data_IF_380864713571
#
_entry.id   IF_380864713571
#
_cell.length_a   1.000
_cell.length_b   1.000
_cell.length_c   1.000
_cell.angle_alpha   90.00
_cell.angle_beta   90.00
_cell.angle_gamma   90.00
#
_symmetry.space_group_name_H-M   'P 1'
#
loop_
_entity.id
_entity.type
_entity.pdbx_description
1 polymer ?
#
# COMPACT_ATOMS: atom_id res chain seq x y z
N UNK A 1 -59.80 -32.82 -10.78
CA UNK A 1 -59.67 -31.54 -9.30
C UNK A 1 -57.90 -31.17 -9.11
N UNK A 2 -57.17 -30.65 -10.24
CA UNK A 2 -56.21 -30.46 -9.66
C UNK A 2 -56.15 -28.21 -9.08
N UNK A 3 -55.80 -28.36 -7.99
CA UNK A 3 -55.63 -27.05 -7.73
C UNK A 3 -54.25 -26.50 -7.96
N UNK A 4 -54.68 -25.05 -8.69
CA UNK A 4 -53.10 -24.24 -8.90
C UNK A 4 -53.38 -23.21 -7.58
N UNK A 5 -52.24 -23.56 -7.27
CA UNK A 5 -51.67 -22.91 -6.22
C UNK A 5 -50.81 -21.17 -7.29
N UNK A 6 -51.48 -20.34 -6.10
CA UNK A 6 -50.88 -18.84 -6.98
C UNK A 6 -49.80 -18.54 -6.07
N UNK A 7 -49.25 -18.39 -6.48
CA UNK A 7 -47.82 -17.64 -5.83
C UNK A 7 -47.48 -16.14 -6.04
N UNK A 8 -48.14 -15.31 -4.91
CA UNK A 8 -48.10 -14.05 -4.92
C UNK A 8 -46.50 -13.36 -4.47
N UNK A 9 -45.98 -12.80 -5.74
CA UNK A 9 -44.62 -12.06 -6.02
C UNK A 9 -44.91 -11.09 -5.40
N UNK A 10 -44.55 -10.90 -3.81
CA UNK A 10 -44.59 -9.34 -3.45
C UNK A 10 -43.00 -8.88 -3.63
N UNK A 11 -43.38 -7.95 -4.94
CA UNK A 11 -42.25 -6.87 -5.33
C UNK A 11 -41.87 -5.72 -4.18
N UNK A 12 -40.71 -6.29 -3.80
CA UNK A 12 -40.22 -5.49 -2.33
C UNK A 12 -39.83 -4.11 -3.05
N UNK A 13 -40.52 -3.22 -3.47
CA UNK A 13 -40.24 -1.78 -3.96
C UNK A 13 -39.39 -1.29 -2.48
N UNK A 14 -37.62 -1.40 -3.20
CA UNK A 14 -36.92 -0.28 -3.05
C UNK A 14 -36.77 0.84 -3.11
N UNK A 15 -37.41 2.00 -1.87
CA UNK A 15 -37.19 3.24 -1.80
C UNK A 15 -36.23 3.80 -1.87
N UNK A 16 -35.26 3.98 -2.79
CA UNK A 16 -34.11 4.65 -2.84
C UNK A 16 -34.59 5.80 -2.63
N UNK A 17 -34.54 6.10 -1.46
CA UNK A 17 -34.06 7.98 -0.52
C UNK A 17 -33.04 8.06 -1.66
N UNK A 18 -33.04 9.81 -2.19
CA UNK A 18 -32.15 10.29 -2.58
C UNK A 18 -31.20 10.55 -1.76
N UNK A 19 -30.12 9.74 -1.39
CA UNK A 19 -28.97 10.68 -0.60
C UNK A 19 -28.51 11.53 -0.93
N UNK A 20 -28.84 13.21 -0.75
CA UNK A 20 -28.26 14.13 -1.06
C UNK A 20 -27.14 14.91 -0.37
N UNK A 21 -26.30 14.52 -1.05
CA UNK A 21 -24.88 15.26 -0.61
C UNK A 21 -23.40 14.88 -0.86
N UNK A 22 -23.00 14.03 -1.89
CA UNK A 22 -21.85 14.05 -2.22
C UNK A 22 -21.82 15.32 -2.66
N UNK A 23 -20.93 16.40 -2.51
CA UNK A 23 -20.20 17.55 -2.85
C UNK A 23 -19.86 17.23 -4.36
N UNK A 24 -20.18 17.94 -5.58
CA UNK A 24 -19.64 17.95 -6.80
C UNK A 24 -18.34 17.69 -6.97
N UNK A 25 -17.48 17.54 -5.66
CA UNK A 25 -15.91 17.41 -5.91
C UNK A 25 -15.79 17.04 -4.41
N UNK A 26 -15.09 15.26 -3.96
CA UNK A 26 -14.44 15.20 -2.50
C UNK A 26 -13.41 15.42 -2.80
N UNK A 27 -12.81 15.82 -1.75
CA UNK A 27 -11.18 15.97 -1.79
C UNK A 27 -11.16 15.03 -0.04
N UNK A 28 -9.99 13.84 -0.36
CA UNK A 28 -9.46 13.03 1.24
C UNK A 28 -8.08 13.29 1.38
N UNK A 29 -7.81 13.48 2.11
CA UNK A 29 -6.63 13.30 2.93
C UNK A 29 -5.75 12.48 4.16
N UNK A 30 -5.24 11.81 3.84
CA UNK A 30 -4.91 11.27 5.37
C UNK A 30 -3.03 10.74 5.21
N UNK A 31 -2.90 10.21 6.71
CA UNK A 31 -1.42 10.20 7.08
C UNK A 31 -1.53 9.04 7.89
N UNK A 32 -0.72 8.12 7.63
CA UNK A 32 -0.55 6.59 8.48
C UNK A 32 0.99 6.77 9.12
N UNK A 33 1.28 6.19 9.95
CA UNK A 33 2.24 5.64 10.78
C UNK A 33 2.25 4.41 11.27
N UNK A 34 3.42 3.79 10.26
CA UNK A 34 3.69 1.93 10.55
C UNK A 34 5.03 2.10 11.12
N UNK A 35 4.76 0.70 12.01
CA UNK A 35 5.58 0.05 12.21
C UNK A 35 6.22 -0.75 12.36
N UNK A 36 7.09 -1.28 10.76
CA UNK A 36 7.19 -2.83 10.29
C UNK A 36 8.09 -3.35 10.91
N UNK A 37 8.51 -5.04 10.88
CA UNK A 37 9.66 -5.54 10.98
C UNK A 37 9.77 -5.18 9.69
N UNK A 38 11.44 -5.88 9.43
CA UNK A 38 11.57 -6.14 7.82
C UNK A 38 12.53 -7.12 7.82
N UNK A 39 12.52 -7.97 7.05
CA UNK A 39 13.41 -9.32 6.50
C UNK A 39 13.67 -8.98 5.07
N UNK A 40 15.06 -9.69 5.23
CA UNK A 40 15.05 -10.35 3.47
C UNK A 40 16.78 -9.73 2.95
N UNK A 41 16.78 -10.09 1.70
CA UNK A 41 17.88 -9.13 0.77
C UNK A 41 18.07 -8.63 -0.16
N UNK A 42 19.20 -8.68 -0.73
CA UNK A 42 19.32 -7.76 -1.94
C UNK A 42 20.89 -8.21 -2.74
N UNK A 43 20.98 -7.85 -3.88
CA UNK A 43 22.70 -8.23 -4.81
C UNK A 43 22.00 -7.55 -6.05
N UNK A 44 23.12 -7.73 -6.78
CA UNK A 44 23.24 -7.06 -8.53
C UNK A 44 23.58 -8.42 -9.16
N UNK A 45 22.99 -9.80 -8.68
CA UNK A 45 22.96 -10.98 -9.15
C UNK A 45 21.82 -12.03 -8.44
N UNK A 46 21.42 -13.45 -8.23
CA UNK A 46 20.63 -14.29 -8.02
C UNK A 46 20.87 -14.87 -6.67
N UNK A 47 22.22 -14.87 -6.09
CA UNK A 47 22.38 -15.41 -5.07
C UNK A 47 22.38 -13.74 -4.16
N UNK A 48 21.45 -13.81 -3.58
CA UNK A 48 20.51 -12.52 -2.77
C UNK A 48 21.84 -12.80 -1.24
N UNK A 49 22.22 -11.33 -1.03
CA UNK A 49 22.87 -11.15 0.28
C UNK A 49 21.79 -10.69 1.41
N UNK A 50 21.43 -11.83 2.46
CA UNK A 50 20.43 -11.17 3.70
C UNK A 50 21.35 -10.34 4.33
N UNK A 51 20.45 -9.43 5.10
CA UNK A 51 20.59 -8.31 5.97
C UNK A 51 20.27 -8.41 7.24
N UNK A 52 20.16 -8.76 8.56
CA UNK A 52 19.58 -8.14 9.83
C UNK A 52 19.02 -6.84 9.81
N UNK A 53 18.03 -6.06 9.68
CA UNK A 53 17.46 -5.06 9.41
C UNK A 53 16.77 -4.62 10.86
N UNK A 54 17.48 -3.26 10.78
CA UNK A 54 16.78 -2.70 12.25
C UNK A 54 15.35 -2.21 12.33
N UNK A 55 14.43 -2.59 12.95
CA UNK A 55 12.98 -2.10 13.40
C UNK A 55 13.28 -0.24 13.35
N UNK A 56 12.36 0.50 12.13
CA UNK A 56 12.41 1.27 11.23
C UNK A 56 10.93 2.20 11.43
N UNK A 57 10.02 2.93 12.02
CA UNK A 57 9.15 3.30 11.82
C UNK A 57 9.09 4.26 10.61
N UNK A 58 7.86 3.82 9.62
CA UNK A 58 8.26 4.55 8.59
C UNK A 58 6.59 5.82 7.98
N UNK A 59 6.82 6.43 7.54
CA UNK A 59 5.41 7.32 7.18
C UNK A 59 4.46 7.11 5.83
N UNK A 60 3.51 7.48 5.85
CA UNK A 60 2.79 7.50 4.52
C UNK A 60 1.62 8.81 4.64
N UNK A 61 1.30 9.48 3.65
CA UNK A 61 0.00 10.17 3.31
C UNK A 61 -0.47 10.33 1.89
N UNK A 62 -1.40 10.41 1.77
CA UNK A 62 -2.38 10.74 0.66
C UNK A 62 -3.08 11.98 0.92
N UNK A 63 -3.12 12.05 -0.76
CA UNK A 63 -4.53 13.10 -1.44
C UNK A 63 -5.41 12.65 -2.12
N UNK A 64 -6.65 12.64 -2.39
CA UNK A 64 -7.14 12.27 -3.43
C UNK A 64 -8.29 12.84 -3.67
N UNK A 65 -8.93 12.81 -4.89
CA UNK A 65 -9.97 13.44 -5.64
C UNK A 65 -11.01 12.85 -6.35
N UNK A 66 -12.52 12.99 -5.76
CA UNK A 66 -13.26 12.64 -6.19
C UNK A 66 -14.79 13.38 -7.11
N UNK A 67 -15.21 12.57 -7.91
CA UNK A 67 -16.03 13.48 -8.59
C UNK A 67 -17.18 12.71 -9.50
N UNK A 68 -18.12 13.41 -9.21
CA UNK A 68 -19.37 12.60 -9.99
C UNK A 68 -19.47 12.98 -11.16
N UNK A 69 -18.35 12.85 -12.42
CA UNK A 69 -18.52 12.41 -13.68
C UNK A 69 -18.29 10.92 -13.82
N UNK A 70 -19.38 10.27 -14.13
CA UNK A 70 -19.43 8.63 -14.41
C UNK A 70 -18.13 8.05 -15.37
N UNK A 71 -17.59 8.61 -16.56
CA UNK A 71 -16.71 8.28 -17.27
C UNK A 71 -15.36 8.79 -16.64
N UNK A 72 -14.99 9.66 -15.95
CA UNK A 72 -13.66 9.81 -15.47
C UNK A 72 -13.20 9.27 -14.15
N UNK A 73 -12.08 8.58 -13.56
CA UNK A 73 -11.83 7.80 -12.84
C UNK A 73 -11.20 8.57 -11.87
N UNK A 74 -11.16 8.82 -10.44
CA UNK A 74 -11.02 9.42 -9.19
C UNK A 74 -9.66 9.18 -9.32
N UNK A 75 -9.16 10.10 -8.44
CA UNK A 75 -7.44 10.13 -8.94
C UNK A 75 -7.17 10.24 -7.35
N UNK A 76 -6.01 9.34 -7.13
CA UNK A 76 -5.24 9.47 -5.40
C UNK A 76 -3.65 9.26 -5.61
N UNK A 77 -3.14 10.44 -5.24
CA UNK A 77 -1.49 10.18 -4.92
C UNK A 77 -1.16 9.91 -3.92
N UNK A 78 -0.28 9.00 -3.49
CA UNK A 78 0.03 8.96 -2.06
C UNK A 78 1.56 8.53 -2.15
N UNK A 79 2.24 9.08 -0.89
CA UNK A 79 3.51 8.48 -0.65
C UNK A 79 3.80 7.80 0.56
N UNK A 80 4.65 6.91 0.44
CA UNK A 80 5.30 5.83 1.37
C UNK A 80 6.93 6.06 1.35
N UNK A 81 6.97 6.24 2.68
CA UNK A 81 8.61 6.30 3.17
C UNK A 81 8.66 4.69 3.01
N UNK A 82 9.86 4.20 3.04
CA UNK A 82 10.27 2.52 2.79
C UNK A 82 11.92 2.59 2.96
N UNK A 83 12.43 3.24 4.03
CA UNK A 83 13.38 2.61 4.73
C UNK A 83 14.24 2.03 5.12
N UNK A 84 15.51 1.71 5.21
CA UNK A 84 16.04 0.84 6.49
C UNK A 84 17.33 0.88 6.30
N UNK A 85 17.86 0.08 7.46
CA UNK A 85 19.65 0.06 7.83
C UNK A 85 19.53 -1.19 8.34
N UNK A 86 20.35 -2.19 7.88
CA UNK A 86 20.90 -3.24 8.58
C UNK A 86 22.12 -3.64 8.26
N UNK A 87 22.66 -4.94 8.88
CA UNK A 87 24.11 -4.82 8.90
C UNK A 87 23.94 -6.75 8.66
N UNK A 88 25.45 -7.33 8.29
CA UNK A 88 25.87 -8.61 8.18
C UNK A 88 27.53 -8.33 7.84
N UNK A 89 27.75 -10.03 8.34
CA UNK A 89 28.98 -10.30 8.04
C UNK A 89 29.25 -11.33 7.14
N UNK A 90 29.88 -10.94 5.49
CA UNK A 90 30.13 -11.73 4.64
C UNK A 90 30.38 -13.74 5.15
N UNK A 91 30.22 -14.10 4.76
CA UNK A 91 30.67 -15.79 4.91
C UNK A 91 31.43 -15.97 3.40
N UNK A 92 31.09 -15.53 2.35
CA UNK A 92 31.94 -15.51 1.24
C UNK A 92 32.15 -13.85 0.55
N UNK A 93 32.98 -13.87 -0.94
CA UNK A 93 32.91 -12.76 -1.00
C UNK A 93 31.31 -12.21 -1.85
N UNK A 94 31.49 -10.60 -1.84
CA UNK A 94 29.85 -10.32 -2.39
C UNK A 94 30.19 -8.87 -3.01
N UNK A 95 29.72 -9.29 -4.26
CA UNK A 95 29.58 -8.11 -5.57
C UNK A 95 28.41 -7.19 -5.44
N UNK A 96 28.47 -5.79 -4.79
CA UNK A 96 27.64 -4.99 -5.05
C UNK A 96 27.79 -3.84 -5.67
N UNK A 97 27.36 -2.98 -6.87
CA UNK A 97 27.14 -1.61 -7.70
C UNK A 97 28.64 -1.69 -7.94
N UNK A 98 29.62 -2.53 -8.80
CA UNK A 98 30.79 -3.05 -9.00
C UNK A 98 31.61 -2.67 -7.98
N UNK A 99 31.57 -3.08 -7.06
CA UNK A 99 32.26 -2.90 -5.83
C UNK A 99 32.25 -4.18 -4.73
N UNK A 100 33.37 -4.97 -5.01
CA UNK A 100 33.55 -6.26 -4.25
C UNK A 100 34.15 -6.11 -3.10
N UNK A 101 33.79 -7.13 -1.83
CA UNK A 101 33.73 -7.27 -0.46
C UNK A 101 34.03 -8.04 -0.38
N UNK A 102 35.16 -8.45 0.64
CA UNK A 102 35.85 -10.07 0.66
C UNK A 102 35.15 -10.65 2.25
N UNK A 103 35.27 -12.07 1.85
CA UNK A 103 34.43 -12.65 3.02
C UNK A 103 35.29 -12.37 4.08
N UNK A 104 33.80 -12.15 5.56
CA UNK A 104 34.80 -11.90 6.42
C UNK A 104 34.81 -10.31 7.01
N UNK A 105 34.37 -9.51 5.81
CA UNK A 105 33.88 -7.99 6.02
C UNK A 105 32.40 -7.98 6.57
N UNK A 106 32.57 -6.52 7.94
CA UNK A 106 31.21 -6.11 8.29
C UNK A 106 30.59 -4.85 7.29
N UNK A 107 29.33 -5.82 6.77
CA UNK A 107 28.38 -4.74 6.08
C UNK A 107 27.26 -4.17 6.96
N UNK A 108 27.22 -2.64 6.77
CA UNK A 108 26.26 -1.74 7.02
C UNK A 108 25.65 -1.60 5.43
N UNK A 109 24.09 -2.17 5.44
CA UNK A 109 23.30 -1.52 4.58
C UNK A 109 22.01 -0.33 4.68
N UNK A 110 22.24 0.49 3.38
CA UNK A 110 21.38 1.54 3.78
C UNK A 110 20.04 1.56 2.54
N UNK A 111 19.19 0.99 2.87
CA UNK A 111 17.72 0.46 2.18
C UNK A 111 17.35 1.80 2.47
N UNK A 112 16.84 2.84 0.24
CA UNK A 112 15.44 3.68 0.72
C UNK A 112 15.05 2.85 -0.83
N UNK A 113 13.59 2.55 -0.33
CA UNK A 113 12.45 1.82 -1.39
C UNK A 113 11.19 3.24 -1.39
N UNK A 114 11.91 3.96 -0.98
CA UNK A 114 10.16 5.21 -0.40
C UNK A 114 9.85 5.45 -1.94
N UNK A 115 8.78 5.31 -2.16
CA UNK A 115 8.00 5.57 -3.27
C UNK A 115 6.58 6.62 -3.24
N UNK A 116 6.03 7.29 -4.70
CA UNK A 116 4.90 7.95 -5.20
C UNK A 116 4.15 6.84 -5.68
N UNK A 117 2.77 6.59 -5.46
CA UNK A 117 1.65 5.89 -6.19
C UNK A 117 0.75 7.29 -6.88
N UNK A 118 0.73 6.52 -8.30
CA UNK A 118 -0.48 7.71 -8.78
C UNK A 118 -1.57 6.54 -9.25
N UNK A 119 -2.81 6.89 -8.85
CA UNK A 119 -4.06 5.95 -8.80
C UNK A 119 -5.09 6.54 -9.45
N UNK A 120 -5.53 5.52 -10.46
CA UNK A 120 -7.19 5.98 -11.06
C UNK A 120 -7.51 4.88 -10.89
N UNK A 121 -8.82 5.00 -9.93
CA UNK A 121 -10.10 4.41 -9.61
C UNK A 121 -11.20 4.61 -9.93
N UNK A 122 -12.53 3.75 -9.70
CA UNK A 122 -13.73 3.70 -9.87
C UNK A 122 -14.60 3.77 -8.68
N UNK A 123 -15.30 4.02 -8.08
CA UNK A 123 -15.81 3.95 -6.68
C UNK A 123 -16.97 2.58 -7.43
N UNK A 124 -17.20 1.56 -7.00
CA UNK A 124 -17.98 0.17 -8.01
C UNK A 124 -19.13 -0.10 -6.75
N UNK A 125 -18.97 -0.01 -5.41
CA UNK A 125 -19.94 0.35 -4.45
C UNK A 125 -19.69 1.59 -3.92
N UNK A 126 -20.51 2.66 -3.70
CA UNK A 126 -20.86 3.97 -2.41
C UNK A 126 -22.39 3.81 -1.69
N UNK A 127 -22.07 3.80 -0.92
CA UNK A 127 -23.21 3.81 0.42
C UNK A 127 -22.82 3.36 1.45
N UNK A 128 -24.03 3.49 2.41
CA UNK A 128 -23.86 4.14 3.58
C UNK A 128 -23.19 2.74 4.67
N UNK A 129 -23.02 1.25 3.96
CA UNK A 129 -22.59 0.18 4.52
C UNK A 129 -21.29 -0.30 3.62
N UNK A 130 -21.57 0.01 2.85
CA UNK A 130 -19.69 -0.61 2.26
C UNK A 130 -19.86 0.15 1.04
N UNK A 131 -18.40 0.66 0.67
CA UNK A 131 -17.60 1.49 -0.05
C UNK A 131 -16.40 -0.02 -0.61
N UNK A 132 -16.69 0.15 -2.10
CA UNK A 132 -15.68 -0.71 -2.81
C UNK A 132 -15.08 -0.12 -3.85
N UNK A 133 -13.81 0.46 -4.24
CA UNK A 133 -13.16 1.16 -4.77
C UNK A 133 -12.46 -0.09 -5.82
N UNK A 134 -12.03 0.18 -7.15
CA UNK A 134 -11.12 -0.80 -7.94
C UNK A 134 -10.79 0.28 -8.59
N UNK A 135 -9.62 0.22 -9.17
CA UNK A 135 -8.20 0.89 -10.42
C UNK A 135 -7.12 0.57 -10.41
N UNK A 136 -6.27 1.20 -10.90
CA UNK A 136 -4.76 0.89 -11.54
C UNK A 136 -4.26 1.82 -10.80
N UNK A 137 -2.74 1.58 -10.60
CA UNK A 137 -1.80 2.79 -10.06
C UNK A 137 -0.15 2.50 -10.68
N UNK A 138 0.14 3.40 -10.84
CA UNK A 138 1.87 3.39 -11.10
C UNK A 138 2.65 3.74 -10.17
N UNK A 139 3.41 2.94 -9.43
CA UNK A 139 4.30 3.37 -8.13
C UNK A 139 5.39 4.08 -8.82
N UNK A 140 6.13 5.04 -8.46
CA UNK A 140 7.28 5.62 -9.00
C UNK A 140 8.30 5.02 -7.39
N UNK A 141 9.09 4.23 -7.41
CA UNK A 141 9.65 3.73 -6.54
C UNK A 141 11.13 4.81 -7.25
N UNK A 142 11.27 5.32 -5.74
CA UNK A 142 12.94 6.57 -6.66
C UNK A 142 13.56 6.32 -5.00
N UNK A 143 14.89 5.74 -4.83
CA UNK A 143 15.17 5.66 -3.72
C UNK A 143 16.92 5.19 -4.37
N UNK A 144 17.51 4.64 -3.32
CA UNK A 144 19.12 4.14 -3.02
C UNK A 144 19.17 3.09 -2.15
N UNK A 145 20.55 2.56 -2.84
CA UNK A 145 20.66 0.99 -1.78
C UNK A 145 21.86 1.76 -1.39
N UNK A 146 22.55 1.25 -0.36
CA UNK A 146 24.22 1.60 0.10
C UNK A 146 24.70 0.60 0.74
N UNK A 147 25.67 0.19 0.36
CA UNK A 147 26.62 -0.86 1.05
C UNK A 147 28.02 -0.01 1.85
N UNK A 148 28.64 -0.82 2.61
CA UNK A 148 29.38 0.25 3.71
C UNK A 148 30.04 -0.91 4.39
N UNK A 149 31.32 -0.99 3.94
CA UNK A 149 32.61 -1.60 5.05
C UNK A 149 33.25 -0.49 5.41
N UNK A 150 34.64 -0.91 6.51
CA UNK A 150 35.46 -0.40 7.02
C UNK A 150 36.27 -0.02 5.90
N UNK A 151 36.81 -0.41 4.76
CA UNK A 151 37.54 -0.01 3.39
C UNK A 151 36.92 0.18 2.04
N UNK A 152 35.64 0.33 2.07
CA UNK A 152 34.64 0.13 0.86
C UNK A 152 33.30 0.67 1.19
N UNK A 153 32.94 1.43 -0.23
CA UNK A 153 31.37 1.51 -0.31
C UNK A 153 31.02 1.82 -1.30
N UNK A 154 30.13 1.08 -1.55
CA UNK A 154 28.71 0.82 -2.67
C UNK A 154 27.28 1.95 -2.65
N UNK A 155 27.74 2.10 -3.97
CA UNK A 155 25.54 2.82 -3.73
C UNK A 155 25.18 2.62 -5.15
N UNK A 156 24.12 2.38 -5.25
CA UNK A 156 23.25 2.24 -6.25
C UNK A 156 22.09 3.07 -6.30
N UNK A 157 21.72 3.71 -7.34
CA UNK A 157 20.42 4.94 -7.33
C UNK A 157 19.11 3.53 -8.29
N UNK A 158 17.70 3.74 -7.45
CA UNK A 158 16.95 2.74 -8.03
C UNK A 158 15.79 4.02 -8.31
N UNK A 159 15.60 3.45 -9.43
CA UNK A 159 14.48 4.29 -10.44
C UNK A 159 13.38 3.50 -10.83
N UNK A 160 12.56 3.05 -10.91
CA UNK A 160 11.51 2.57 -11.13
C UNK A 160 10.13 2.65 -11.00
N UNK A 161 9.25 2.53 -12.70
CA UNK A 161 7.83 2.17 -12.35
C UNK A 161 7.28 0.75 -12.32
N UNK A 162 6.34 0.65 -11.88
CA UNK A 162 5.55 -0.70 -11.25
C UNK A 162 4.07 -0.11 -11.61
N UNK A 163 3.21 -0.80 -12.80
CA UNK A 163 2.03 -0.95 -12.62
C UNK A 163 1.49 -1.88 -12.07
N UNK A 164 0.38 -1.50 -11.11
CA UNK A 164 -0.50 -2.46 -10.07
C UNK A 164 -1.62 -2.27 -10.14
N UNK A 165 -2.92 -3.33 -9.79
CA UNK A 165 -3.73 -3.37 -9.52
C UNK A 165 -4.23 -2.83 -8.40
N UNK A 166 -5.27 -1.84 -8.02
CA UNK A 166 -5.63 -1.29 -6.74
C UNK A 166 -7.25 -1.61 -6.19
N UNK A 167 -7.34 -1.91 -4.90
CA UNK A 167 -8.68 -2.14 -4.20
C UNK A 167 -8.55 -1.75 -3.30
N UNK A 168 -9.50 -0.80 -2.73
CA UNK A 168 -9.89 -0.63 -1.30
C UNK A 168 -11.21 -0.59 -1.17
N UNK A 169 -11.59 -1.58 0.21
CA UNK A 169 -13.06 -1.64 0.67
C UNK A 169 -13.07 -1.00 1.97
N UNK A 170 -14.36 -0.65 2.63
CA UNK A 170 -15.13 -0.45 3.82
C UNK A 170 -16.15 -1.21 4.18
N UNK A 171 -16.52 -1.24 5.23
CA UNK A 171 -17.55 -1.71 6.03
C UNK A 171 -17.93 -1.27 7.42
N UNK A 172 -19.06 -0.32 7.49
CA UNK A 172 -19.59 -0.17 8.35
C UNK A 172 -19.63 -0.56 9.22
N UNK A 173 -20.15 -0.74 10.54
CA UNK A 173 -20.73 -1.07 11.50
C UNK A 173 -21.72 -0.27 11.99
N UNK A 174 -23.05 -0.27 11.27
CA UNK A 174 -24.39 0.48 11.78
C UNK A 174 -24.25 1.01 13.69
N UNK A 175 -24.50 1.67 13.85
CA UNK A 175 -24.76 2.59 15.35
C UNK A 175 -23.40 2.71 16.09
N UNK A 176 -22.68 2.68 15.18
CA UNK A 176 -21.31 2.30 16.15
C UNK A 176 -20.32 3.27 16.40
N UNK A 177 -20.25 3.69 14.54
CA UNK A 177 -19.09 4.99 14.24
C UNK A 177 -17.79 4.01 13.59
N UNK A 178 -17.85 2.61 13.79
CA UNK A 178 -17.10 1.68 13.53
C UNK A 178 -17.13 1.41 12.40
N UNK A 179 -15.56 0.54 11.63
CA UNK A 179 -15.67 0.24 10.48
C UNK A 179 -14.59 -0.26 10.21
N UNK A 180 -15.09 -1.46 9.40
CA UNK A 180 -13.44 -2.59 8.77
C UNK A 180 -13.09 -2.16 7.70
N UNK A 181 -12.09 -1.88 7.73
CA UNK A 181 -11.39 -1.63 6.26
C UNK A 181 -10.26 -2.67 5.58
N UNK A 182 -9.88 -2.87 4.30
CA UNK A 182 -8.75 -3.40 3.95
C UNK A 182 -8.77 -2.71 2.42
N UNK A 183 -7.43 -2.64 2.13
CA UNK A 183 -6.76 -1.84 0.68
C UNK A 183 -5.46 -2.70 0.58
N UNK A 184 -5.35 -2.63 -0.93
CA UNK A 184 -4.09 -3.30 -1.43
C UNK A 184 -3.70 -2.75 -2.46
N UNK A 185 -2.55 -2.34 -3.04
CA UNK A 185 -2.09 -3.07 -4.34
C UNK A 185 -1.29 -4.25 -4.40
N UNK A 186 -1.37 -4.64 -5.93
CA UNK A 186 -0.41 -6.23 -6.31
C UNK A 186 -0.27 -5.86 -7.78
N UNK A 187 0.73 -5.94 -8.02
CA UNK A 187 1.62 -6.53 -9.11
C UNK A 187 2.57 -8.01 -9.35
N UNK A 188 2.47 -9.22 -10.94
CA UNK A 188 2.89 -9.94 -11.03
C UNK A 188 3.73 -10.11 -12.17
N UNK A 189 4.76 -9.79 -12.28
CA UNK A 189 5.22 -9.85 -13.90
C UNK A 189 6.51 -10.68 -13.84
N UNK A 190 6.40 -12.04 -14.66
CA UNK A 190 7.61 -12.85 -15.05
C UNK A 190 8.01 -13.59 -13.17
N UNK A 191 9.29 -13.93 -12.87
CA UNK A 191 9.62 -13.91 -11.96
C UNK A 191 9.30 -13.05 -10.66
N UNK A 192 8.88 -11.04 -10.47
CA UNK A 192 8.84 -10.91 -10.13
C UNK A 192 7.38 -10.21 -9.51
N UNK A 193 7.47 -9.79 -8.13
CA UNK A 193 5.66 -9.69 -7.58
C UNK A 193 5.87 -8.12 -6.32
N UNK A 194 4.73 -7.48 -5.97
CA UNK A 194 4.87 -6.32 -5.38
C UNK A 194 3.08 -6.69 -4.97
N UNK A 195 3.67 -6.90 -3.67
CA UNK A 195 2.22 -7.15 -2.89
C UNK A 195 2.25 -6.06 -1.47
N UNK A 196 1.27 -5.12 -1.42
CA UNK A 196 1.03 -4.38 -0.64
C UNK A 196 -0.08 -4.25 -0.06
N UNK A 197 -0.38 -4.89 1.20
CA UNK A 197 -1.91 -4.81 1.65
C UNK A 197 -1.53 -4.18 2.96
N UNK A 198 -2.79 -3.88 3.57
CA UNK A 198 -3.17 -3.20 5.01
C UNK A 198 -4.78 -3.88 4.80
N UNK A 199 -5.10 -4.18 6.39
CA UNK A 199 -6.66 -3.83 6.85
C UNK A 199 -6.38 -3.98 8.58
N UNK A 200 -7.59 -2.90 8.49
CA UNK A 200 -7.84 -2.73 10.33
C UNK A 200 -9.15 -1.86 10.71
N UNK A 201 -9.31 -1.54 11.74
CA UNK A 201 -11.00 -0.98 12.03
C UNK A 201 -10.25 0.48 12.02
N UNK A 202 -11.45 1.24 11.30
CA UNK A 202 -11.52 2.78 11.72
C UNK A 202 -12.77 3.30 12.45
N UNK A 203 -12.93 4.26 13.03
CA UNK A 203 -13.27 4.97 14.05
C UNK A 203 -13.68 6.56 13.73
N UNK A 204 -15.08 6.75 13.07
CA UNK A 204 -15.08 7.53 12.75
C UNK A 204 -15.40 8.49 14.19
N UNK A 205 -14.60 9.81 14.29
CA UNK A 205 -14.39 10.49 15.12
C UNK A 205 -15.14 12.27 14.54
N UNK A 206 -15.21 12.18 13.63
CA UNK A 206 -15.93 13.77 12.80
C UNK A 206 -16.94 13.05 11.89
N UNK A 207 -18.20 13.33 12.27
CA UNK A 207 -19.10 13.49 11.01
C UNK A 207 -19.89 14.43 11.12
N UNK A 208 -19.77 15.00 10.09
CA UNK A 208 -20.46 16.29 9.39
C UNK A 208 -20.74 16.75 8.53
N UNK A 209 -21.12 17.84 7.71
CA UNK A 209 -21.12 18.27 6.57
C UNK A 209 -20.58 18.98 5.97
N UNK A 210 -19.64 19.11 6.52
CA UNK A 210 -18.64 19.99 6.33
C UNK A 210 -16.72 18.98 6.40
N UNK A 211 -16.59 18.56 7.48
CA UNK A 211 -15.67 17.83 7.19
C UNK A 211 -15.78 16.33 7.92
N UNK A 212 -15.29 15.22 7.66
CA UNK A 212 -15.21 13.88 8.14
C UNK A 212 -14.11 13.38 9.06
N UNK A 213 -13.58 13.32 9.83
CA UNK A 213 -12.08 12.55 10.73
C UNK A 213 -12.26 11.56 10.86
N UNK A 214 -11.35 10.58 10.33
CA UNK A 214 -11.95 8.95 10.51
C UNK A 214 -10.18 8.40 11.21
N UNK A 215 -10.34 7.70 11.99
CA UNK A 215 -9.19 7.32 12.71
C UNK A 215 -8.59 5.80 12.38
N UNK A 216 -7.98 5.32 12.66
CA UNK A 216 -7.31 3.90 11.92
C UNK A 216 -6.46 3.41 12.39
N UNK A 217 -6.64 1.88 12.67
CA UNK A 217 -5.21 1.58 13.25
C UNK A 217 -5.70 0.06 12.51
N UNK A 218 -4.46 -0.87 12.28
CA UNK A 218 -4.57 -1.94 11.43
C UNK A 218 -3.52 -2.44 11.40
N UNK A 219 -2.97 -3.31 10.60
CA UNK A 219 -1.91 -4.00 10.33
C UNK A 219 -1.58 -3.86 8.70
N UNK A 220 -0.41 -3.80 8.07
CA UNK A 220 0.06 -3.50 7.02
C UNK A 220 1.05 -4.75 6.49
N UNK A 221 1.50 -5.44 5.48
CA UNK A 221 2.07 -6.11 4.87
C UNK A 221 2.71 -5.87 3.43
N UNK A 222 3.93 -5.29 3.11
CA UNK A 222 4.78 -5.88 2.00
C UNK A 222 5.63 -6.46 1.88
N UNK A 223 5.02 -7.39 0.79
CA UNK A 223 6.25 -8.56 -0.13
C UNK A 223 6.27 -8.05 -1.41
N UNK A 224 7.95 -8.03 -1.46
CA UNK A 224 8.60 -7.66 -2.83
C UNK A 224 9.65 -8.54 -3.24
N UNK A 225 9.24 -8.80 -4.28
CA UNK A 225 10.51 -9.61 -4.88
C UNK A 225 10.98 -9.35 -6.28
N UNK A 226 12.05 -8.85 -6.70
CA UNK A 226 12.61 -8.52 -7.58
C UNK A 226 13.60 -9.09 -8.66
N UNK A 227 13.22 -9.17 -9.71
CA UNK A 227 14.25 -10.71 -10.47
C UNK A 227 14.94 -9.84 -11.06
N UNK A 228 15.64 -8.93 -11.71
CA UNK A 228 16.66 -8.29 -12.76
C UNK A 228 15.94 -7.15 -12.80
N UNK A 229 15.95 -6.67 -11.89
CA UNK A 229 15.43 -5.27 -12.58
C UNK A 229 16.16 -4.06 -12.22
N UNK A 230 16.54 -3.70 -13.33
CA UNK A 230 17.59 -2.65 -13.66
C UNK A 230 18.82 -3.32 -12.57
N UNK A 231 18.86 -4.50 -12.83
CA UNK A 231 20.39 -5.38 -11.92
C UNK A 231 19.82 -5.24 -10.85
N UNK A 232 19.16 -5.21 -10.15
CA UNK A 232 18.38 -5.55 -8.77
C UNK A 232 18.08 -6.64 -8.49
N UNK A 233 17.97 -7.08 -7.60
CA UNK A 233 17.80 -8.34 -7.21
C UNK A 233 17.10 -8.47 -5.88
N UNK A 234 16.39 -8.99 -5.11
CA UNK A 234 15.98 -7.97 -3.98
C UNK A 234 14.59 -9.15 -3.64
N UNK A 235 14.69 -9.57 -2.41
CA UNK A 235 13.02 -10.50 -1.63
C UNK A 235 13.36 -9.79 -0.24
N UNK A 236 12.27 -8.84 -0.03
CA UNK A 236 12.25 -7.97 0.75
C UNK A 236 10.60 -8.00 1.48
N UNK A 237 10.51 -7.99 2.74
CA UNK A 237 9.12 -8.16 3.40
C UNK A 237 9.07 -7.17 4.39
N UNK A 238 8.08 -6.66 4.58
CA UNK A 238 7.74 -5.17 5.59
C UNK A 238 6.29 -5.49 6.13
N UNK A 239 6.63 -6.35 7.53
CA UNK A 239 4.66 -6.60 8.04
C UNK A 239 4.76 -5.70 9.41
N UNK A 240 3.64 -5.21 9.74
CA UNK A 240 3.79 -3.95 11.13
C UNK A 240 2.64 -3.68 11.50
N UNK A 241 1.89 -2.90 12.65
CA UNK A 241 0.92 -2.44 13.09
C UNK A 241 0.87 -0.95 12.62
N UNK A 242 -0.19 -0.22 12.23
CA UNK A 242 -0.38 0.66 11.71
C UNK A 242 -0.92 1.76 12.48
N UNK A 243 -1.14 3.33 12.69
CA UNK A 243 -1.99 3.72 12.35
C UNK A 243 -2.21 4.95 11.92
N UNK A 244 -3.40 5.52 11.63
CA UNK A 244 -3.19 7.02 11.05
C UNK A 244 -4.75 7.54 10.77
N UNK A 245 -4.72 8.76 10.54
CA UNK A 245 -6.13 9.63 10.30
C UNK A 245 -6.59 9.28 8.85
N UNK A 246 -7.70 10.15 8.94
CA UNK A 246 -8.68 10.17 7.01
C UNK A 246 -8.92 11.78 7.81
N UNK A 247 -9.11 12.27 6.27
CA UNK A 247 -9.93 13.67 6.36
C UNK A 247 -10.80 13.83 4.72
N UNK A 248 -12.00 13.99 5.26
CA UNK A 248 -12.77 13.90 3.68
C UNK A 248 -13.49 15.57 3.85
N UNK A 249 -13.49 16.41 2.94
CA UNK A 249 -14.16 17.52 2.91
C UNK A 249 -14.98 17.44 1.72
#
# INVERSE_FOLDING_TARGET
MKKASLLLLTGLLCHTSPVLADTVLGVHAGFDYWAPQSKGGFANSSQLQDFRFNDRNQSGYYLALEHLIPVLPNVRVQYQSLENQGFNTLATDFTFANVNFAAGSELHSKLDLSHTDYVLYYELLDNALVQLDLGVAAKHLRGKIGIQSNQRNALQDVSQWLPLLYLDTQVALPATGLDIFASGQATRFQDSHYYDVQAGIGYQLIDNLLVDVRLKLGYRAIDMQLDDLDNLYAELKFNGVFAGIAVHF
#
